data_IF_096666279320
#
_entry.id   IF_096666279320
#
_cell.length_a   1.000
_cell.length_b   1.000
_cell.length_c   1.000
_cell.angle_alpha   90.00
_cell.angle_beta   90.00
_cell.angle_gamma   90.00
#
_symmetry.space_group_name_H-M   'P 1'
#
loop_
_entity.id
_entity.type
_entity.pdbx_description
1 polymer ?
#
# COMPACT_ATOMS: atom_id res chain seq x y z
N UNK A 1 41.71 23.66 65.78
CA UNK A 1 40.32 23.63 65.61
C UNK A 1 40.49 23.81 63.89
N UNK A 2 40.37 22.28 63.21
CA UNK A 2 40.32 22.82 62.01
C UNK A 2 39.30 22.38 61.21
N UNK A 3 38.59 23.52 60.64
CA UNK A 3 37.78 23.44 59.83
C UNK A 3 37.23 22.70 58.23
N UNK A 4 36.27 21.64 58.64
CA UNK A 4 36.43 21.08 57.20
C UNK A 4 35.44 21.74 56.15
N UNK A 5 36.12 22.07 55.08
CA UNK A 5 35.18 22.71 54.03
C UNK A 5 34.82 21.12 52.90
N UNK A 6 33.70 21.28 53.18
CA UNK A 6 33.13 20.64 52.10
C UNK A 6 32.47 20.36 50.73
N UNK A 7 33.03 19.99 49.88
CA UNK A 7 32.78 20.78 48.51
C UNK A 7 31.70 19.67 47.76
N UNK A 8 30.45 20.34 47.33
CA UNK A 8 29.22 19.87 47.07
C UNK A 8 29.54 19.85 45.11
N UNK A 9 29.65 18.69 45.08
CA UNK A 9 29.96 18.65 43.61
C UNK A 9 28.90 18.69 42.59
N UNK A 10 28.34 19.72 41.96
CA UNK A 10 27.47 19.69 41.36
C UNK A 10 27.57 19.12 39.95
N UNK A 11 26.58 17.89 39.62
CA UNK A 11 26.41 16.72 38.42
C UNK A 11 25.52 18.10 37.73
N UNK A 12 25.74 18.73 36.92
CA UNK A 12 25.04 19.20 35.59
C UNK A 12 24.81 18.47 34.57
N UNK A 13 23.64 17.72 34.29
CA UNK A 13 22.97 16.80 33.28
C UNK A 13 22.84 18.24 32.28
N UNK A 14 23.92 17.95 31.27
CA UNK A 14 23.89 18.71 30.36
C UNK A 14 22.65 17.50 29.03
N UNK A 15 21.49 17.94 29.57
CA UNK A 15 20.40 17.42 27.91
C UNK A 15 20.93 18.81 27.29
N UNK A 16 21.59 17.55 26.01
CA UNK A 16 21.77 18.11 24.68
C UNK A 16 20.38 17.77 23.97
N UNK A 17 19.72 18.72 23.15
CA UNK A 17 18.65 18.84 22.50
C UNK A 17 18.76 18.00 21.16
N UNK A 18 18.38 16.87 21.25
CA UNK A 18 18.65 16.55 19.95
C UNK A 18 18.13 16.97 19.10
N UNK A 19 18.18 17.70 18.18
CA UNK A 19 17.59 18.56 17.46
C UNK A 19 17.97 17.45 16.34
N UNK A 20 16.72 17.19 15.90
CA UNK A 20 16.82 16.19 14.54
C UNK A 20 16.61 16.88 13.16
N UNK A 21 18.29 17.22 12.83
CA UNK A 21 18.29 17.24 11.25
C UNK A 21 17.82 16.74 10.47
N UNK A 22 16.36 17.21 10.12
CA UNK A 22 15.28 16.95 8.93
C UNK A 22 16.59 17.68 7.89
N UNK A 23 17.00 16.68 7.29
CA UNK A 23 17.59 17.04 6.07
C UNK A 23 17.18 17.94 5.17
N UNK A 24 17.43 19.03 4.89
CA UNK A 24 17.16 20.61 4.08
C UNK A 24 17.57 19.63 2.34
N UNK A 25 17.87 18.78 2.35
CA UNK A 25 18.09 18.18 0.73
C UNK A 25 16.86 17.72 0.28
N UNK A 26 15.61 18.67 0.23
CA UNK A 26 14.53 18.32 -0.73
C UNK A 26 15.19 18.05 -1.94
N UNK A 27 15.04 16.82 -2.41
CA UNK A 27 15.51 16.11 -3.88
C UNK A 27 14.67 17.20 -4.94
N UNK A 28 14.57 17.63 -5.61
CA UNK A 28 13.91 18.63 -6.53
C UNK A 28 12.97 17.87 -7.07
N UNK A 29 11.23 17.81 -6.74
CA UNK A 29 10.81 17.26 -7.05
C UNK A 29 10.60 17.19 -8.48
N UNK A 30 11.64 16.83 -9.16
CA UNK A 30 10.58 16.57 -10.54
C UNK A 30 9.50 16.27 -10.39
N UNK A 31 8.07 16.34 -11.20
CA UNK A 31 6.67 16.23 -10.44
C UNK A 31 6.67 14.74 -11.28
N UNK A 32 7.00 13.61 -10.09
CA UNK A 32 6.64 12.30 -10.82
C UNK A 32 5.05 12.20 -10.94
N UNK A 33 4.67 11.85 -12.05
CA UNK A 33 3.65 11.13 -12.35
C UNK A 33 3.02 9.99 -11.97
N UNK A 34 2.71 9.68 -11.35
CA UNK A 34 2.17 8.74 -10.58
C UNK A 34 1.04 7.13 -11.98
N UNK A 35 0.84 6.34 -11.76
CA UNK A 35 -0.31 5.38 -12.63
C UNK A 35 -1.95 6.54 -12.29
N UNK A 36 -2.53 6.88 -13.51
CA UNK A 36 -3.35 7.42 -13.80
C UNK A 36 -3.00 8.77 -13.79
N UNK A 37 -2.20 9.19 -13.92
CA UNK A 37 -1.71 10.92 -14.52
C UNK A 37 -1.87 11.58 -13.11
N UNK A 38 -1.65 11.13 -11.96
CA UNK A 38 -1.54 12.07 -10.67
C UNK A 38 -0.26 12.41 -10.15
N UNK A 39 0.09 13.42 -9.70
CA UNK A 39 1.22 13.99 -9.27
C UNK A 39 1.41 13.14 -8.24
N UNK A 40 2.83 12.44 -8.01
CA UNK A 40 3.18 11.62 -6.80
C UNK A 40 3.61 12.94 -6.03
N UNK A 41 3.08 13.34 -4.54
CA UNK A 41 3.19 14.06 -3.63
C UNK A 41 4.01 13.40 -2.32
N UNK A 42 4.79 13.96 -2.10
CA UNK A 42 5.83 13.32 -0.58
C UNK A 42 4.64 13.41 0.76
N UNK A 43 3.86 14.38 0.48
CA UNK A 43 2.78 14.87 1.75
C UNK A 43 1.37 14.33 1.54
N UNK A 44 1.67 12.91 0.59
CA UNK A 44 0.24 12.08 0.53
C UNK A 44 0.16 10.96 1.51
N UNK A 45 0.82 11.63 2.85
CA UNK A 45 0.94 9.95 3.54
C UNK A 45 -0.38 9.97 4.09
N UNK A 46 -0.88 8.81 3.88
CA UNK A 46 -1.98 8.28 5.28
C UNK A 46 -1.58 7.84 6.38
N UNK A 47 -2.47 7.68 7.39
CA UNK A 47 -2.04 7.08 9.07
C UNK A 47 -1.89 6.03 8.48
N UNK A 48 -1.26 4.58 8.75
CA UNK A 48 -1.27 3.56 9.02
C UNK A 48 -2.65 3.17 9.54
N UNK A 49 -3.41 2.13 8.62
CA UNK A 49 -4.63 1.61 8.55
C UNK A 49 -4.51 -0.15 9.83
N UNK A 50 -4.95 -0.23 10.84
CA UNK A 50 -4.65 -1.83 11.98
C UNK A 50 -6.15 -2.12 11.72
N UNK A 51 -5.67 -3.41 11.32
CA UNK A 51 -6.64 -4.43 11.51
C UNK A 51 -5.96 -5.63 12.04
N UNK A 52 -7.27 -6.34 13.16
CA UNK A 52 -6.99 -7.37 14.24
C UNK A 52 -7.45 -8.64 13.21
N UNK A 53 -8.37 -8.52 12.41
CA UNK A 53 -9.32 -9.75 11.99
C UNK A 53 -9.18 -9.81 10.08
N UNK A 54 -8.89 -9.20 9.41
CA UNK A 54 -9.04 -8.51 7.99
C UNK A 54 -8.56 -7.58 7.52
N UNK A 55 -7.87 -7.57 6.28
CA UNK A 55 -8.32 -5.44 5.82
C UNK A 55 -7.69 -6.01 4.13
N UNK A 56 -8.91 -5.61 3.86
CA UNK A 56 -8.70 -5.15 2.06
C UNK A 56 -8.60 -3.34 1.59
N UNK A 57 -7.13 -3.24 0.04
CA UNK A 57 -7.20 -2.47 0.04
C UNK A 57 -7.35 -2.47 -1.66
N UNK A 58 -8.05 -1.33 -2.21
CA UNK A 58 -8.72 -1.04 -3.53
C UNK A 58 -8.31 0.20 -3.87
N UNK A 59 -8.55 0.46 -5.06
CA UNK A 59 -7.89 1.73 -5.87
C UNK A 59 -9.59 2.39 -5.36
N UNK A 60 -10.54 2.05 -5.44
CA UNK A 60 -11.84 2.93 -5.14
C UNK A 60 -12.76 2.20 -3.60
N UNK A 61 -12.99 3.30 -2.10
CA UNK A 61 -13.17 2.93 -1.39
C UNK A 61 -14.20 2.43 -1.19
N UNK A 62 -15.53 1.94 -1.96
CA UNK A 62 -16.64 1.59 -2.13
C UNK A 62 -16.12 0.05 -2.31
N UNK A 63 -15.20 -0.21 -3.14
CA UNK A 63 -15.44 -2.07 -3.39
C UNK A 63 -14.06 -2.57 -2.26
N UNK A 64 -13.52 -1.35 -1.21
CA UNK A 64 -12.62 -1.64 -0.51
C UNK A 64 -13.68 -1.95 0.67
N UNK A 65 -14.87 -1.21 0.63
CA UNK A 65 -15.84 -1.53 2.01
C UNK A 65 -16.51 -2.94 1.43
N UNK A 66 -17.27 -3.11 0.47
CA UNK A 66 -17.55 -4.41 -0.27
C UNK A 66 -16.34 -5.46 0.19
N UNK A 67 -15.52 -5.76 0.14
CA UNK A 67 -14.58 -6.45 0.42
C UNK A 67 -14.56 -6.84 2.01
N UNK A 68 -14.33 -6.04 2.73
CA UNK A 68 -14.87 -6.24 3.99
C UNK A 68 -16.06 -6.43 4.58
N UNK A 69 -16.66 -5.96 4.43
CA UNK A 69 -18.61 -6.79 4.47
C UNK A 69 -18.46 -7.95 3.69
N UNK A 70 -17.77 -9.08 2.94
CA UNK A 70 -17.63 -10.27 2.50
C UNK A 70 -16.87 -10.97 3.58
N UNK A 71 -15.46 -10.28 4.36
CA UNK A 71 -14.61 -10.45 5.40
C UNK A 71 -15.52 -11.10 6.59
N UNK A 72 -16.48 -9.89 6.91
CA UNK A 72 -17.28 -9.98 8.21
C UNK A 72 -18.26 -10.95 8.56
N UNK A 73 -19.06 -11.25 6.87
CA UNK A 73 -19.84 -12.19 6.90
C UNK A 73 -19.23 -13.64 6.75
N UNK A 74 -17.96 -13.66 6.87
CA UNK A 74 -17.55 -15.37 7.19
C UNK A 74 -16.64 -15.49 5.52
N UNK A 75 -16.69 -14.77 4.79
CA UNK A 75 -16.16 -14.61 3.79
C UNK A 75 -14.21 -15.41 3.30
N UNK A 76 -14.07 -15.26 2.71
CA UNK A 76 -12.29 -15.69 2.94
C UNK A 76 -11.80 -14.60 1.86
N UNK A 77 -10.30 -14.81 1.90
CA UNK A 77 -9.65 -13.21 1.19
C UNK A 77 -9.97 -13.51 -0.45
N UNK A 78 -10.19 -14.38 -0.95
CA UNK A 78 -10.58 -14.55 -2.23
C UNK A 78 -11.86 -14.43 -2.85
N UNK A 79 -13.11 -14.62 -1.85
CA UNK A 79 -14.04 -13.83 -2.02
C UNK A 79 -14.62 -12.98 -2.07
N UNK A 80 -13.54 -12.23 -0.93
CA UNK A 80 -13.79 -10.46 -0.80
C UNK A 80 -12.42 -9.54 -1.98
N UNK A 81 -11.79 -10.71 -2.51
CA UNK A 81 -11.15 -9.98 -4.00
C UNK A 81 -11.90 -10.13 -5.09
N UNK A 82 -12.81 -11.19 -5.22
CA UNK A 82 -13.86 -11.36 -6.44
C UNK A 82 -14.82 -10.42 -6.41
N UNK A 83 -15.30 -10.17 -4.86
CA UNK A 83 -16.51 -9.43 -4.48
C UNK A 83 -15.53 -7.78 -4.77
N UNK A 84 -14.71 -7.26 -4.51
CA UNK A 84 -14.17 -6.00 -4.81
C UNK A 84 -14.04 -5.88 -6.50
N UNK A 85 -13.44 -6.46 -6.82
CA UNK A 85 -12.99 -6.76 -8.56
C UNK A 85 -14.13 -6.70 -9.16
N UNK A 86 -15.44 -7.10 -8.76
CA UNK A 86 -16.90 -6.80 -9.53
C UNK A 86 -17.52 -5.55 -9.38
N UNK A 87 -17.10 -5.54 -8.07
CA UNK A 87 -17.44 -3.72 -8.16
C UNK A 87 -16.37 -2.61 -8.49
N UNK A 88 -15.38 -3.18 -8.65
CA UNK A 88 -14.58 -1.97 -9.25
C UNK A 88 -14.84 -1.96 -10.93
N UNK A 89 -15.32 -3.04 -11.65
CA UNK A 89 -15.97 -3.22 -12.74
C UNK A 89 -17.30 -2.02 -13.06
N UNK A 90 -17.65 -1.58 -12.03
CA UNK A 90 -18.57 -0.54 -12.01
C UNK A 90 -18.37 0.62 -11.77
N UNK A 91 -17.29 0.67 -10.25
CA UNK A 91 -17.47 2.27 -10.11
C UNK A 91 -15.54 2.78 -10.69
N UNK A 92 -14.94 1.61 -11.40
CA UNK A 92 -13.66 2.10 -12.35
C UNK A 92 -13.84 1.55 -13.51
N UNK A 93 -14.72 1.50 -14.43
CA UNK A 93 -14.53 0.94 -15.60
C UNK A 93 -13.54 1.51 -16.53
N UNK A 94 -12.55 2.67 -16.50
CA UNK A 94 -11.85 2.51 -16.96
C UNK A 94 -10.56 1.85 -16.70
N UNK A 95 -10.63 1.65 -15.51
CA UNK A 95 -8.99 0.50 -14.82
C UNK A 95 -9.53 -1.32 -15.02
N UNK A 96 -11.28 -1.16 -14.94
CA UNK A 96 -11.34 -2.92 -14.97
C UNK A 96 -12.31 -3.46 -15.59
N UNK A 97 -12.85 -4.05 -15.28
CA UNK A 97 -13.90 -4.85 -16.37
C UNK A 97 -13.97 -6.52 -16.95
N UNK A 98 -15.04 -6.96 -17.09
CA UNK A 98 -15.40 -8.55 -17.46
C UNK A 98 -14.26 -8.53 -19.25
N UNK A 99 -13.31 -10.14 -19.10
CA UNK A 99 -12.50 -10.17 -19.55
C UNK A 99 -11.44 -9.27 -19.94
N UNK A 100 -10.84 -8.37 -18.55
CA UNK A 100 -9.49 -7.84 -18.89
C UNK A 100 -8.62 -8.70 -18.42
N UNK A 101 -7.46 -8.29 -18.12
CA UNK A 101 -6.23 -9.20 -17.89
C UNK A 101 -6.34 -9.65 -16.15
N UNK A 102 -5.79 -10.43 -15.69
CA UNK A 102 -6.15 -10.64 -14.60
C UNK A 102 -5.18 -11.38 -13.73
N UNK A 103 -3.79 -10.85 -12.87
CA UNK A 103 -2.66 -11.34 -12.42
C UNK A 103 -3.36 -11.60 -10.33
N UNK A 104 -3.07 -12.76 -10.35
CA UNK A 104 -3.13 -12.96 -8.70
C UNK A 104 -2.11 -13.77 -8.41
N UNK A 105 -1.96 -13.25 -6.82
CA UNK A 105 -0.61 -14.41 -6.06
C UNK A 105 -1.74 -14.71 -4.95
N UNK A 106 -1.95 -15.99 -4.29
CA UNK A 106 -2.64 -16.50 -3.18
C UNK A 106 -2.01 -17.59 -2.44
N UNK A 107 -1.82 -16.55 -1.15
CA UNK A 107 -1.02 -17.81 -0.24
C UNK A 107 -2.53 -18.24 0.36
N UNK A 108 -2.29 -19.87 0.88
CA UNK A 108 -3.18 -20.78 1.32
C UNK A 108 -2.19 -21.26 2.59
N UNK A 109 -2.98 -20.57 3.77
CA UNK A 109 -2.35 -20.96 4.72
C UNK A 109 -2.61 -22.49 5.39
N UNK A 110 -3.27 -23.19 4.61
CA UNK A 110 -3.85 -24.25 5.04
C UNK A 110 -3.07 -25.56 4.11
N UNK A 111 -2.18 -25.38 3.45
CA UNK A 111 -1.05 -25.51 3.04
C UNK A 111 -0.06 -25.19 2.97
N UNK A 112 0.17 -24.24 3.28
CA UNK A 112 1.51 -23.50 3.45
C UNK A 112 1.84 -22.94 1.54
N UNK A 113 0.93 -22.97 0.93
CA UNK A 113 1.67 -23.05 -0.94
C UNK A 113 1.25 -21.48 -1.26
N UNK A 114 1.79 -21.02 -2.19
CA UNK A 114 1.71 -20.13 -2.79
C UNK A 114 1.33 -20.35 -4.22
N UNK A 115 0.18 -19.53 -4.38
CA UNK A 115 -0.44 -19.63 -5.76
C UNK A 115 -0.39 -18.34 -6.52
N UNK A 116 -0.11 -18.55 -7.95
CA UNK A 116 0.54 -17.78 -8.89
C UNK A 116 -0.75 -17.64 -9.88
N UNK A 117 -1.18 -16.78 -10.29
CA UNK A 117 -2.45 -16.84 -11.70
C UNK A 117 -1.69 -15.79 -12.81
N UNK A 118 -1.45 -16.25 -13.96
CA UNK A 118 -1.38 -15.11 -15.42
C UNK A 118 -2.45 -15.58 -16.42
N UNK A 119 -3.16 -14.76 -16.17
CA UNK A 119 -4.25 -14.19 -17.18
C UNK A 119 -4.41 -13.37 -18.04
N UNK A 120 -3.06 -13.04 -18.40
CA UNK A 120 -3.10 -11.77 -19.18
C UNK A 120 -3.34 -12.48 -20.68
N UNK A 121 -4.24 -11.56 -21.60
CA UNK A 121 -5.26 -11.45 -23.00
C UNK A 121 -3.98 -11.89 -23.64
N UNK A 122 -4.60 -12.65 -24.83
CA UNK A 122 -4.15 -13.01 -25.86
C UNK A 122 -4.21 -11.93 -26.62
N UNK A 123 -3.00 -11.89 -28.01
CA UNK A 123 -3.47 -10.54 -28.90
C UNK A 123 -4.38 -11.45 -29.59
N UNK A 124 -5.06 -10.64 -30.47
CA UNK A 124 -5.96 -11.00 -31.71
C UNK A 124 -5.47 -12.21 -32.65
N UNK A 125 -6.32 -13.11 -33.01
CA UNK A 125 -5.96 -14.49 -34.43
C UNK A 125 -5.47 -13.96 -35.35
N UNK A 126 -5.34 -12.72 -35.48
CA UNK A 126 -5.36 -11.90 -37.19
C UNK A 126 -4.72 -10.82 -36.97
N UNK A 127 -3.63 -10.47 -35.93
CA UNK A 127 -2.60 -9.66 -35.59
C UNK A 127 -1.50 -10.51 -35.92
N UNK A 128 -0.73 -9.70 -36.76
CA UNK A 128 0.84 -10.18 -37.24
C UNK A 128 1.58 -9.16 -36.74
N UNK A 129 2.88 -9.49 -36.49
CA UNK A 129 4.36 -9.30 -35.68
C UNK A 129 4.31 -7.60 -36.78
N UNK A 130 4.30 -8.25 -37.85
CA UNK A 130 4.36 -7.11 -39.26
C UNK A 130 3.30 -6.06 -39.52
N UNK A 131 2.33 -6.34 -38.74
CA UNK A 131 1.56 -5.22 -38.48
C UNK A 131 1.24 -4.39 -37.21
N UNK A 132 2.47 -4.89 -36.46
CA UNK A 132 2.96 -3.95 -35.25
C UNK A 132 4.19 -3.43 -35.70
N UNK A 133 4.88 -3.17 -36.79
CA UNK A 133 6.02 -2.51 -36.94
C UNK A 133 5.90 -1.64 -38.15
#
# INVERSE_FOLDING_TARGET
MKALLAGAAALALTVSPVAAQVSADKPSVEQQIGAGGRPVGANWSRSPVIAQHGMAATAHPLATQVALDVLKDGGNAVDAAIAANAALGLMEPTGNGIGGDLFAIIYDPKSGKLYGINGSGRSPKGQTLDQLK
#
